data_IF_587593970287
#
_entry.id   IF_587593970287
#
_cell.length_a   1.000
_cell.length_b   1.000
_cell.length_c   1.000
_cell.angle_alpha   90.00
_cell.angle_beta   90.00
_cell.angle_gamma   90.00
#
_symmetry.space_group_name_H-M   'P 1'
#
loop_
_entity.id
_entity.type
_entity.pdbx_description
1 polymer ?
#
# COMPACT_ATOMS: atom_id res chain seq x y z
N UNK A 1 2.39 -25.42 7.86
CA UNK A 1 3.27 -25.23 8.47
C UNK A 1 3.22 -23.49 8.62
N UNK A 2 2.26 -22.36 9.11
CA UNK A 2 1.38 -21.50 9.21
C UNK A 2 2.72 -20.53 9.17
N UNK A 3 2.94 -19.77 8.13
CA UNK A 3 4.00 -18.56 7.62
C UNK A 3 3.52 -17.05 8.58
N UNK A 4 4.02 -17.28 9.48
CA UNK A 4 4.38 -16.53 10.85
C UNK A 4 4.16 -15.13 9.64
N UNK A 5 5.02 -14.77 9.38
CA UNK A 5 4.77 -13.62 8.68
C UNK A 5 3.98 -13.23 7.84
N UNK A 6 3.22 -14.41 6.78
CA UNK A 6 2.16 -14.00 5.97
C UNK A 6 0.53 -14.00 7.31
N UNK A 7 0.70 -14.18 8.60
CA UNK A 7 -0.64 -13.67 9.73
C UNK A 7 -0.48 -12.68 9.90
N UNK A 8 0.96 -12.10 10.06
CA UNK A 8 1.62 -10.34 10.42
C UNK A 8 0.93 -9.48 9.28
N UNK A 9 1.42 -10.08 8.14
CA UNK A 9 0.80 -8.92 6.74
C UNK A 9 -0.99 -9.20 6.64
N UNK A 10 -1.35 -10.09 6.89
CA UNK A 10 -2.80 -10.52 7.25
C UNK A 10 -3.65 -9.61 7.91
N UNK A 11 -3.23 -9.28 9.30
CA UNK A 11 -3.50 -9.04 10.34
C UNK A 11 -3.26 -7.39 10.05
N UNK A 12 -2.16 -6.62 9.73
CA UNK A 12 -2.18 -5.34 9.24
C UNK A 12 -2.94 -5.08 8.20
N UNK A 13 -3.47 -6.29 7.19
CA UNK A 13 -4.27 -5.41 6.35
C UNK A 13 -5.57 -5.63 6.37
N UNK A 14 -6.22 -6.43 7.32
CA UNK A 14 -7.41 -6.84 8.07
C UNK A 14 -7.58 -5.58 9.50
N UNK A 15 -6.50 -4.72 9.89
CA UNK A 15 -7.07 -3.67 10.89
C UNK A 15 -6.66 -2.13 10.23
N UNK A 16 -6.70 -2.39 9.22
CA UNK A 16 -5.53 -1.02 8.56
C UNK A 16 -6.98 -1.23 7.31
N UNK A 17 -7.51 -0.06 6.82
CA UNK A 17 -8.62 0.42 5.41
C UNK A 17 -7.52 0.15 4.16
N UNK A 18 -6.68 0.96 4.46
CA UNK A 18 -5.27 1.69 3.40
C UNK A 18 -3.94 0.94 3.95
N UNK A 19 -2.91 0.36 3.48
CA UNK A 19 -1.93 0.50 3.75
C UNK A 19 -1.07 -0.27 2.48
N UNK A 20 0.20 0.43 2.99
CA UNK A 20 0.99 0.81 2.07
C UNK A 20 2.65 -0.13 2.76
N UNK A 21 3.26 -1.13 2.13
CA UNK A 21 4.23 -1.58 2.03
C UNK A 21 5.39 -0.19 1.69
N UNK A 22 6.13 0.13 1.98
CA UNK A 22 7.49 0.69 1.61
C UNK A 22 8.04 1.30 2.10
N UNK A 23 9.48 1.17 1.61
CA UNK A 23 10.77 1.90 1.71
C UNK A 23 10.95 3.35 2.23
N UNK A 24 10.95 3.22 3.66
CA UNK A 24 11.29 4.29 4.51
C UNK A 24 9.67 4.27 5.34
N UNK A 25 9.26 5.70 5.53
CA UNK A 25 8.17 6.04 6.25
C UNK A 25 7.57 6.74 5.53
N UNK A 26 6.01 7.08 5.29
CA UNK A 26 5.50 8.11 4.97
C UNK A 26 6.09 9.74 5.27
N UNK A 27 6.50 10.28 6.37
CA UNK A 27 7.30 10.95 6.73
C UNK A 27 8.23 11.21 6.14
N UNK A 28 9.40 10.20 5.92
CA UNK A 28 10.99 9.81 5.39
C UNK A 28 10.68 9.13 4.39
N UNK A 29 10.51 9.05 3.17
CA UNK A 29 10.44 8.50 2.43
C UNK A 29 12.06 7.92 1.65
N UNK A 30 12.30 6.77 1.58
CA UNK A 30 13.85 6.63 1.30
C UNK A 30 13.87 5.93 -0.18
N UNK A 31 12.95 5.69 -1.18
CA UNK A 31 12.78 5.33 -2.35
C UNK A 31 11.95 6.40 -3.19
N UNK A 32 12.15 6.63 -4.60
CA UNK A 32 11.34 7.53 -5.37
C UNK A 32 10.08 6.70 -5.67
N UNK A 33 9.94 5.68 -5.72
CA UNK A 33 8.97 4.92 -6.21
C UNK A 33 7.77 5.03 -4.54
N UNK A 34 8.44 4.77 -3.06
CA UNK A 34 7.57 4.89 -2.61
C UNK A 34 6.92 6.04 -2.46
N UNK A 35 7.79 7.32 -2.24
CA UNK A 35 7.37 8.78 -2.42
C UNK A 35 6.21 8.66 -3.34
N UNK A 36 6.32 8.09 -4.22
CA UNK A 36 5.36 8.78 -5.32
C UNK A 36 3.97 8.30 -4.97
N UNK A 37 3.79 7.42 -4.12
CA UNK A 37 2.41 6.41 -3.91
C UNK A 37 1.72 6.98 -2.77
N UNK A 38 3.05 7.82 -1.77
CA UNK A 38 2.74 8.20 -0.44
C UNK A 38 2.03 9.74 -1.10
N UNK A 39 2.55 10.50 -1.47
CA UNK A 39 2.22 11.78 -2.43
C UNK A 39 0.68 11.68 -2.66
N UNK A 40 0.65 10.58 -4.14
CA UNK A 40 -0.89 10.52 -4.63
C UNK A 40 -2.14 9.89 -3.36
N UNK A 41 -1.68 9.12 -2.37
CA UNK A 41 -2.69 9.16 -1.37
C UNK A 41 -2.84 10.65 -0.30
N UNK A 42 -1.51 11.37 -0.10
CA UNK A 42 -1.38 12.66 0.59
C UNK A 42 -2.72 13.86 -0.21
N UNK A 43 -2.23 13.88 -1.90
CA UNK A 43 -3.14 14.37 -2.51
C UNK A 43 -4.74 14.35 -2.17
N UNK A 44 -4.80 13.00 -1.99
CA UNK A 44 -6.62 12.60 -1.89
C UNK A 44 -6.82 12.44 -0.77
N UNK A 45 -6.13 13.02 0.22
CA UNK A 45 -6.68 13.35 2.07
C UNK A 45 -6.95 11.53 2.40
N UNK A 46 -6.33 10.78 1.80
CA UNK A 46 -6.60 9.29 2.48
C UNK A 46 -5.78 8.86 3.58
N UNK A 47 -6.31 8.59 4.98
CA UNK A 47 -5.31 8.20 6.25
C UNK A 47 -4.78 6.52 5.74
N UNK A 48 -3.65 6.89 5.44
CA UNK A 48 -3.16 4.96 5.47
C UNK A 48 -2.13 4.38 6.52
N UNK A 49 -1.76 3.22 6.79
CA UNK A 49 -0.59 2.67 7.47
C UNK A 49 0.36 2.45 6.34
N UNK A 50 1.84 3.12 6.95
CA UNK A 50 2.54 3.25 6.17
C UNK A 50 3.43 1.59 6.78
N UNK A 51 3.70 0.64 6.21
CA UNK A 51 5.24 -0.54 6.76
C UNK A 51 6.68 0.11 6.41
N UNK A 52 7.40 0.21 7.00
CA UNK A 52 8.44 0.29 6.83
C UNK A 52 9.29 -1.08 6.33
N UNK A 53 9.59 -1.60 4.73
CA UNK A 53 9.94 -3.12 5.12
C UNK A 53 11.36 -2.82 5.09
N UNK A 54 12.28 -1.69 5.20
CA UNK A 54 13.65 -1.80 5.25
C UNK A 54 13.80 -1.77 7.09
N UNK A 55 13.08 -1.79 7.94
CA UNK A 55 13.57 -2.46 9.11
C UNK A 55 13.27 -4.28 9.87
N UNK A 56 12.23 -4.61 8.46
CA UNK A 56 12.20 -6.26 8.67
C UNK A 56 12.34 -6.55 7.58
N UNK A 57 13.34 -7.48 7.50
CA UNK A 57 13.92 -8.26 5.95
C UNK A 57 12.69 -9.70 6.18
N UNK A 58 12.35 -10.20 7.02
CA UNK A 58 11.15 -11.04 6.75
C UNK A 58 9.22 -10.39 6.22
N UNK A 59 9.48 -9.06 6.52
CA UNK A 59 8.20 -8.61 6.16
C UNK A 59 8.29 -7.88 4.55
N UNK A 60 10.05 -7.92 4.04
CA UNK A 60 10.11 -7.33 2.96
C UNK A 60 10.09 -8.20 1.58
N UNK A 61 10.77 -9.34 2.18
CA UNK A 61 9.96 -10.70 1.54
C UNK A 61 9.13 -11.55 1.39
N UNK A 62 8.48 -11.67 2.36
CA UNK A 62 6.98 -12.17 2.31
C UNK A 62 5.85 -11.41 1.79
N UNK A 63 6.34 -9.84 2.34
CA UNK A 63 5.19 -9.22 0.91
C UNK A 63 4.87 -9.32 -0.48
N UNK A 64 5.97 -9.97 -1.25
CA UNK A 64 6.40 -10.14 -2.47
C UNK A 64 5.85 -11.81 -2.45
N UNK A 65 6.48 -12.27 -1.66
CA UNK A 65 5.96 -14.21 -2.05
C UNK A 65 4.27 -14.13 -1.51
N UNK A 66 3.86 -12.82 -0.65
CA UNK A 66 1.92 -12.90 -0.36
C UNK A 66 1.54 -13.00 -1.67
N UNK A 67 2.12 -11.86 -2.57
CA UNK A 67 1.00 -11.21 -3.25
C UNK A 67 1.67 -11.67 -4.72
N UNK A 68 2.63 -12.31 -4.98
CA UNK A 68 3.15 -13.11 -6.13
C UNK A 68 3.83 -11.57 -7.05
N UNK A 69 4.26 -10.23 -6.14
CA UNK A 69 4.74 -9.45 -6.69
C UNK A 69 6.09 -8.99 -6.32
N UNK A 70 7.43 -8.93 -7.27
CA UNK A 70 8.68 -8.92 -6.81
C UNK A 70 8.49 -7.13 -6.41
N UNK A 71 7.94 -6.29 -6.65
CA UNK A 71 8.59 -4.76 -6.41
C UNK A 71 7.62 -4.27 -5.34
N UNK A 72 8.66 -3.49 -4.74
CA UNK A 72 7.76 -2.45 -3.11
C UNK A 72 8.22 -0.99 -4.06
N UNK A 73 7.60 0.04 -3.75
CA UNK A 73 5.89 -0.47 -2.95
C UNK A 73 4.93 -1.32 -3.57
N UNK A 74 3.98 -1.65 -2.25
CA UNK A 74 2.90 -2.24 -3.08
C UNK A 74 1.76 -1.60 -1.83
N UNK A 75 0.51 -1.16 -2.31
CA UNK A 75 -0.60 -0.29 -2.00
C UNK A 75 -1.87 -2.04 -1.68
N UNK A 76 -2.38 -1.76 -0.75
CA UNK A 76 -3.80 -2.17 -0.45
C UNK A 76 -4.88 -1.54 -0.29
N UNK A 77 -6.19 -2.04 -0.41
CA UNK A 77 -7.23 -0.83 -0.10
C UNK A 77 -8.29 -2.01 0.38
N UNK A 78 -8.58 -2.05 1.86
CA UNK A 78 -9.62 -3.34 2.22
C UNK A 78 -8.79 -4.51 1.90
N UNK A 79 -7.80 -4.81 2.43
CA UNK A 79 -7.38 -6.00 1.86
C UNK A 79 -6.85 -6.68 0.97
N UNK A 80 -7.52 -5.65 -0.55
CA UNK A 80 -7.11 -6.26 -1.55
C UNK A 80 -6.00 -5.29 -2.10
N UNK A 81 -4.97 -6.31 -3.06
CA UNK A 81 -3.66 -5.54 -3.88
C UNK A 81 -3.94 -5.05 -4.79
N UNK A 82 -3.34 -3.60 -4.89
CA UNK A 82 -3.57 -2.32 -6.03
C UNK A 82 -2.82 -2.80 -6.91
N UNK A 83 -1.73 -2.43 -6.10
CA UNK A 83 -0.81 -2.30 -7.39
C UNK A 83 0.87 -2.01 -6.62
N UNK A 84 1.63 -1.83 -7.36
CA UNK A 84 3.22 -0.91 -7.02
C UNK A 84 2.80 0.41 -7.62
N UNK A 85 3.99 1.11 -7.27
CA UNK A 85 4.33 2.38 -7.66
C UNK A 85 3.28 3.32 -9.17
N UNK A 86 4.10 2.16 -10.27
CA UNK A 86 3.36 2.89 -11.60
C UNK A 86 2.20 2.54 -11.72
N UNK A 87 1.71 1.23 -11.43
CA UNK A 87 0.21 1.36 -11.58
C UNK A 87 -1.00 2.13 -10.74
N UNK A 88 -0.48 2.29 -9.00
CA UNK A 88 -0.76 3.49 -8.54
C UNK A 88 -1.19 4.55 -9.19
N UNK A 89 0.06 4.85 -9.72
CA UNK A 89 0.41 6.11 -10.53
C UNK A 89 -0.59 6.88 -11.71
N UNK A 90 -0.91 5.40 -12.88
CA UNK A 90 -1.65 5.28 -13.72
C UNK A 90 -3.20 5.66 -13.21
N UNK A 91 -3.67 4.89 -11.98
CA UNK A 91 -4.72 4.96 -11.64
C UNK A 91 -5.05 5.66 -11.12
N UNK A 92 -4.40 6.61 -10.69
CA UNK A 92 -4.51 8.03 -9.69
C UNK A 92 -4.86 9.01 -11.39
N UNK A 93 -4.16 9.25 -12.25
CA UNK A 93 -4.75 10.07 -13.19
C UNK A 93 -4.97 9.59 -14.09
N UNK A 94 -6.08 8.25 -14.46
CA UNK A 94 -7.13 8.28 -15.06
C UNK A 94 -8.35 8.35 -13.91
N UNK A 95 -8.54 8.54 -13.14
CA UNK A 95 -9.49 8.65 -12.27
C UNK A 95 -9.89 7.36 -11.61
N UNK A 96 -9.52 6.14 -12.25
CA UNK A 96 -10.00 4.64 -11.48
C UNK A 96 -9.72 4.61 -9.70
N UNK A 97 -8.23 5.01 -8.95
CA UNK A 97 -7.72 4.88 -7.72
C UNK A 97 -9.15 5.87 -7.20
N UNK A 98 -9.26 6.60 -7.62
CA UNK A 98 -10.44 7.92 -6.53
C UNK A 98 -12.10 7.24 -6.74
N UNK A 99 -12.42 6.46 -8.36
CA UNK A 99 -13.38 5.75 -8.20
C UNK A 99 -13.58 4.78 -6.88
N UNK A 100 -11.85 4.04 -7.54
CA UNK A 100 -12.17 2.65 -6.10
C UNK A 100 -12.41 3.01 -5.19
N UNK A 101 -11.90 4.10 -4.40
CA UNK A 101 -11.53 4.39 -3.03
C UNK A 101 -13.24 5.07 -2.48
N UNK A 102 -13.81 5.86 -3.38
CA UNK A 102 -14.94 6.25 -3.13
C UNK A 102 -15.98 5.27 -3.28
N UNK A 103 -15.94 3.96 -3.88
CA UNK A 103 -16.90 2.63 -4.04
C UNK A 103 -16.82 2.09 -2.88
N UNK A 104 -15.47 1.94 -1.70
CA UNK A 104 -14.81 1.79 -0.52
C UNK A 104 -15.20 2.58 0.32
N UNK A 105 -15.76 3.24 0.59
CA UNK A 105 -16.45 4.56 1.26
C UNK A 105 -14.95 5.17 1.97
N UNK A 106 -14.14 5.50 1.15
CA UNK A 106 -12.53 5.76 1.70
C UNK A 106 -12.88 7.43 1.15
N UNK A 107 -13.10 7.85 -0.19
CA UNK A 107 -13.27 9.15 -0.15
C UNK A 107 -14.39 9.58 -0.28
N UNK A 108 -15.19 10.21 -0.01
CA UNK A 108 -16.32 11.36 -0.12
C UNK A 108 -16.48 12.00 -1.37
N UNK A 109 -17.21 11.64 -2.36
CA UNK A 109 -17.58 12.34 -3.16
C UNK A 109 -18.30 13.57 -3.06
N UNK A 110 -17.38 14.50 -3.11
CA UNK A 110 -18.09 16.26 -3.22
C UNK A 110 -19.61 16.69 -3.70
#
# INVERSE_FOLDING_TARGET
MDNVVFDRIRKELKENDVVLFMKGTAAYPQCGFSSVVVQVLSHLGIPFRDINVLEDNDIREGIKEFTDWPTIPQLYVKGEFIGGSDIVREMYATGELQELLAEKGLLNAA
#
